data_IF_469791417381
#
_entry.id   IF_469791417381
#
_cell.length_a   1.000
_cell.length_b   1.000
_cell.length_c   1.000
_cell.angle_alpha   90.00
_cell.angle_beta   90.00
_cell.angle_gamma   90.00
#
_symmetry.space_group_name_H-M   'P 1'
#
loop_
_entity.id
_entity.type
_entity.pdbx_description
1 polymer ?
#
# COMPACT_ATOMS: atom_id res chain seq x y z
N UNK A 1 18.89 14.49 15.65
CA UNK A 1 18.19 13.33 15.67
C UNK A 1 17.16 13.55 16.41
N UNK A 2 16.63 14.06 17.67
CA UNK A 2 15.32 14.26 18.26
C UNK A 2 14.34 15.32 17.44
N UNK A 3 15.10 16.58 16.84
CA UNK A 3 13.58 17.39 15.80
C UNK A 3 13.05 16.77 15.01
N UNK A 4 14.05 15.53 13.89
CA UNK A 4 13.27 15.15 13.21
C UNK A 4 12.34 13.99 13.28
N UNK A 5 12.13 13.57 14.34
CA UNK A 5 11.39 12.26 14.66
C UNK A 5 10.07 13.15 15.31
N UNK A 6 10.43 14.29 15.78
CA UNK A 6 9.46 15.05 16.52
C UNK A 6 8.53 16.22 15.62
N UNK A 7 8.99 16.24 14.25
CA UNK A 7 8.42 16.58 13.26
C UNK A 7 7.85 15.59 12.44
N UNK A 8 8.14 14.37 12.14
CA UNK A 8 7.30 12.97 11.74
C UNK A 8 6.09 12.64 12.33
N UNK A 9 6.44 13.12 13.82
CA UNK A 9 5.61 12.39 15.09
C UNK A 9 4.33 13.68 15.15
N UNK A 10 4.63 15.04 14.68
CA UNK A 10 4.00 16.24 14.82
C UNK A 10 3.19 16.24 13.56
N UNK A 11 3.35 16.02 12.61
CA UNK A 11 2.82 15.62 11.14
C UNK A 11 1.79 14.35 11.30
N UNK A 12 1.95 13.19 11.48
CA UNK A 12 1.28 12.36 12.27
C UNK A 12 0.05 12.92 12.75
N UNK A 13 0.50 13.06 14.36
CA UNK A 13 -0.61 14.04 15.22
C UNK A 13 -1.33 14.92 14.56
N UNK A 14 -1.29 16.06 13.87
CA UNK A 14 -1.91 16.76 12.71
C UNK A 14 -2.58 15.67 11.82
N UNK A 15 -2.78 14.61 11.39
CA UNK A 15 -3.16 14.22 10.78
C UNK A 15 -4.22 13.04 11.36
N UNK A 16 -3.71 13.13 12.74
CA UNK A 16 -4.22 11.97 13.29
C UNK A 16 -5.76 12.19 14.52
N UNK A 17 -6.42 13.48 13.87
CA UNK A 17 -7.98 13.52 14.34
C UNK A 17 -8.75 12.29 13.45
N UNK A 18 -8.09 11.69 12.07
CA UNK A 18 -8.97 10.73 11.68
C UNK A 18 -8.19 9.75 11.08
N UNK A 19 -7.18 9.37 11.33
CA UNK A 19 -6.39 8.21 10.94
C UNK A 19 -6.99 7.28 12.11
N UNK A 20 -7.31 5.95 11.03
CA UNK A 20 -7.51 5.07 11.15
C UNK A 20 -6.71 4.03 12.33
N UNK A 21 -5.47 3.91 11.54
CA UNK A 21 -4.50 2.92 12.73
C UNK A 21 -2.55 4.00 11.92
N UNK A 22 -2.07 3.43 12.71
CA UNK A 22 -0.68 3.57 12.84
C UNK A 22 0.22 2.46 12.86
N UNK A 23 1.24 1.88 12.10
CA UNK A 23 2.06 0.36 11.86
C UNK A 23 3.48 0.68 11.52
N UNK A 24 3.76 0.01 12.26
CA UNK A 24 5.17 0.07 12.53
C UNK A 24 5.54 -1.39 12.17
N UNK A 25 6.33 -1.97 10.42
CA UNK A 25 7.23 -3.24 10.45
C UNK A 25 8.62 -3.28 10.42
N UNK A 26 8.72 -4.30 10.95
CA UNK A 26 9.72 -4.83 10.50
C UNK A 26 10.21 -5.80 9.41
N UNK A 27 10.94 -5.45 8.13
CA UNK A 27 10.93 -6.73 7.06
C UNK A 27 11.96 -7.29 6.97
N UNK A 28 11.93 -8.57 6.56
CA UNK A 28 12.57 -9.54 6.00
C UNK A 28 13.52 -9.79 5.13
N UNK A 29 12.61 -9.35 3.71
CA UNK A 29 13.15 -9.30 2.66
C UNK A 29 14.18 -9.36 2.14
N UNK A 30 15.05 -8.22 2.32
CA UNK A 30 17.11 -8.03 2.25
C UNK A 30 17.53 -9.10 3.22
N UNK A 31 16.96 -9.65 4.52
CA UNK A 31 17.48 -11.04 4.56
C UNK A 31 17.48 -12.18 4.19
N UNK A 32 16.61 -12.40 3.38
CA UNK A 32 16.21 -13.91 2.25
C UNK A 32 16.72 -13.38 1.12
N UNK A 33 16.47 -11.91 0.81
CA UNK A 33 17.05 -11.67 -0.65
C UNK A 33 18.46 -10.67 -0.91
N UNK A 34 19.29 -10.93 -0.16
CA UNK A 34 20.31 -10.12 0.19
C UNK A 34 20.77 -9.22 -0.99
N UNK A 35 21.21 -9.80 -2.19
CA UNK A 35 21.84 -9.50 -3.45
C UNK A 35 20.82 -8.42 -4.09
N UNK A 36 19.47 -8.94 -4.35
CA UNK A 36 18.39 -9.10 -5.42
C UNK A 36 17.38 -7.52 -4.44
N UNK A 37 17.50 -7.75 -3.09
CA UNK A 37 16.57 -6.33 -2.51
C UNK A 37 17.89 -5.78 -1.35
N UNK A 38 18.81 -5.48 -1.55
CA UNK A 38 20.47 -5.36 -0.94
C UNK A 38 19.92 -4.12 -0.41
N UNK A 39 18.92 -2.76 -1.01
CA UNK A 39 18.48 -1.41 -0.86
C UNK A 39 17.14 -1.40 0.01
N UNK A 40 16.33 -2.57 0.16
CA UNK A 40 15.33 -2.72 0.93
C UNK A 40 15.30 -2.52 2.28
N UNK A 41 14.25 -1.26 2.67
CA UNK A 41 14.60 -1.05 4.22
C UNK A 41 13.91 -2.01 4.64
N UNK A 42 14.31 -1.99 6.26
CA UNK A 42 14.11 -3.10 7.35
C UNK A 42 12.86 -2.83 8.01
N UNK A 43 12.15 -1.08 8.06
CA UNK A 43 11.63 -0.31 8.43
C UNK A 43 10.88 0.52 7.98
N UNK A 44 9.70 0.06 8.27
CA UNK A 44 8.39 0.99 7.25
C UNK A 44 7.23 1.36 8.28
N UNK A 45 7.18 2.63 8.74
CA UNK A 45 6.27 3.29 8.98
C UNK A 45 5.00 2.97 8.14
N UNK A 46 3.21 2.75 8.75
CA UNK A 46 2.27 3.45 8.07
C UNK A 46 1.20 4.10 8.24
N UNK A 47 1.22 5.07 7.98
CA UNK A 47 -0.39 5.73 8.62
C UNK A 47 -1.26 5.38 7.11
N UNK A 48 -2.60 4.48 7.98
CA UNK A 48 -3.52 4.13 7.08
C UNK A 48 -5.00 4.58 7.65
N UNK A 49 -5.79 5.28 6.76
CA UNK A 49 -6.93 5.66 7.21
C UNK A 49 -8.12 4.96 5.92
N UNK A 50 -9.09 4.17 6.67
CA UNK A 50 -10.56 4.04 5.64
C UNK A 50 -11.63 5.13 6.24
N UNK A 51 -12.49 5.44 6.00
CA UNK A 51 -13.54 6.33 6.32
C UNK A 51 -14.64 6.78 5.42
N UNK A 52 -15.75 5.55 5.21
CA UNK A 52 -17.03 5.54 4.96
C UNK A 52 -17.93 6.83 5.12
N UNK A 53 -18.57 7.59 4.48
CA UNK A 53 -19.49 8.50 4.32
C UNK A 53 -20.36 8.34 3.61
N UNK A 54 -21.59 9.42 3.46
CA UNK A 54 -23.10 9.20 3.12
C UNK A 54 -22.97 9.31 1.44
N UNK A 55 -22.12 9.26 1.18
CA UNK A 55 -21.52 9.02 -0.58
C UNK A 55 -20.84 7.79 -1.45
N UNK A 56 -20.03 7.63 -0.39
CA UNK A 56 -18.95 6.24 -0.39
C UNK A 56 -17.64 6.33 0.61
N UNK A 57 -16.48 6.22 -0.01
CA UNK A 57 -15.64 6.07 0.99
C UNK A 57 -14.57 6.38 0.52
N UNK A 58 -13.33 7.24 1.62
CA UNK A 58 -12.56 7.40 1.33
C UNK A 58 -11.12 6.39 1.64
N UNK A 59 -9.92 6.26 0.89
CA UNK A 59 -8.99 5.27 1.66
C UNK A 59 -8.11 5.99 1.06
N UNK A 60 -6.59 6.05 2.04
CA UNK A 60 -5.40 6.59 1.85
C UNK A 60 -4.67 5.67 2.90
N UNK A 61 -3.52 5.69 2.17
CA UNK A 61 -2.47 5.43 3.06
C UNK A 61 -0.72 6.20 2.72
N UNK A 62 0.05 6.22 3.68
CA UNK A 62 1.16 6.32 3.54
C UNK A 62 2.30 5.64 4.36
N UNK A 63 3.39 5.06 3.43
CA UNK A 63 4.61 4.35 3.20
C UNK A 63 5.90 4.98 3.79
N UNK A 64 6.20 5.01 4.74
CA UNK A 64 7.10 5.48 4.76
C UNK A 64 8.42 5.07 5.60
N UNK A 65 9.38 4.62 4.21
CA UNK A 65 10.72 3.73 4.67
C UNK A 65 11.83 4.75 5.34
N UNK A 66 12.15 3.68 6.51
CA UNK A 66 13.53 4.16 7.16
C UNK A 66 14.52 4.02 7.49
N UNK A 67 15.64 4.58 7.17
CA UNK A 67 16.90 4.13 7.57
C UNK A 67 17.48 4.72 9.13
N UNK A 68 18.45 3.94 9.59
CA UNK A 68 19.15 4.39 11.02
C UNK A 68 19.12 6.37 10.79
N UNK A 69 18.60 6.88 9.86
CA UNK A 69 19.58 7.99 9.57
C UNK A 69 18.62 9.35 9.09
N UNK A 70 17.67 8.86 8.74
CA UNK A 70 17.08 9.25 7.79
C UNK A 70 15.49 8.67 7.12
N UNK A 71 14.73 9.34 6.24
CA UNK A 71 13.84 8.70 5.70
C UNK A 71 14.28 8.45 4.32
N UNK A 72 13.61 7.52 3.72
CA UNK A 72 14.49 6.26 2.55
C UNK A 72 13.49 6.85 1.44
N UNK A 73 12.08 6.49 1.79
CA UNK A 73 11.15 6.90 0.50
C UNK A 73 9.42 7.35 1.20
N UNK A 74 8.61 7.71 0.34
CA UNK A 74 7.45 7.61 1.20
C UNK A 74 6.58 7.59 -0.42
N UNK A 75 5.83 6.19 0.15
CA UNK A 75 4.98 6.39 -1.18
C UNK A 75 3.65 6.26 -0.53
N UNK A 76 2.44 6.65 -1.06
CA UNK A 76 1.15 7.01 -0.38
C UNK A 76 0.17 6.35 -2.44
N UNK A 77 -0.75 6.12 -1.52
CA UNK A 77 -1.95 6.24 -2.59
C UNK A 77 -3.79 6.72 -2.04
N UNK A 78 -3.97 7.49 -2.54
CA UNK A 78 -5.19 7.87 -2.01
C UNK A 78 -6.67 7.85 -3.20
N UNK A 79 -7.15 6.93 -2.55
CA UNK A 79 -8.60 6.82 -3.15
C UNK A 79 -9.58 7.69 -2.43
N UNK A 80 -11.04 7.82 -3.80
CA UNK A 80 -12.58 8.48 -3.54
C UNK A 80 -12.92 7.52 -3.93
N UNK A 81 -14.15 6.36 -2.97
CA UNK A 81 -15.44 5.62 -4.06
C UNK A 81 -16.20 6.80 -3.90
N UNK A 82 -17.90 7.18 -4.98
CA UNK A 82 -18.47 7.47 -5.30
C UNK A 82 -19.64 6.38 -5.39
N UNK A 83 -20.87 6.08 -4.06
CA UNK A 83 -21.79 5.34 -4.59
C UNK A 83 -22.40 5.69 -5.76
N UNK A 84 -23.09 4.52 -6.51
CA UNK A 84 -23.58 4.56 -8.03
C UNK A 84 -25.20 4.59 -7.59
N UNK A 85 -25.16 4.33 -6.42
CA UNK A 85 -27.20 4.12 -6.15
C UNK A 85 -27.47 3.53 -4.39
N UNK A 86 -28.35 4.01 -3.96
CA UNK A 86 -28.54 3.84 -2.59
C UNK A 86 -28.53 1.96 -2.06
N UNK A 87 -28.93 0.93 -3.33
CA UNK A 87 -28.69 -0.28 -2.99
C UNK A 87 -28.20 -1.10 -4.31
N UNK A 88 -27.33 -0.23 -4.42
CA UNK A 88 -26.33 -0.97 -5.50
C UNK A 88 -24.55 -1.42 -4.95
N UNK A 89 -24.62 -2.35 -4.84
CA UNK A 89 -23.04 -3.22 -4.62
C UNK A 89 -22.11 -1.76 -5.50
N UNK A 90 -22.41 -0.90 -5.97
CA UNK A 90 -21.49 -0.70 -7.01
C UNK A 90 -20.94 1.20 -6.33
N UNK A 91 -20.06 1.62 -6.77
CA UNK A 91 -19.18 2.45 -6.70
C UNK A 91 -18.35 3.19 -7.85
N UNK A 92 -18.15 4.33 -8.54
CA UNK A 92 -16.76 5.18 -9.20
C UNK A 92 -15.83 4.99 -8.18
N UNK A 93 -14.81 4.55 -8.68
CA UNK A 93 -13.40 4.52 -8.15
C UNK A 93 -12.79 5.40 -8.85
N UNK A 94 -12.00 6.21 -7.86
CA UNK A 94 -10.83 7.13 -8.47
C UNK A 94 -9.40 7.25 -7.62
N UNK A 95 -8.55 7.25 -8.28
CA UNK A 95 -7.12 6.96 -7.22
C UNK A 95 -5.62 7.69 -7.88
N UNK A 96 -5.43 8.11 -6.74
CA UNK A 96 -4.15 8.62 -7.35
C UNK A 96 -2.75 7.86 -6.48
N UNK A 97 -1.89 6.91 -6.95
CA UNK A 97 -0.63 6.80 -6.34
C UNK A 97 0.72 6.87 -7.06
N UNK A 98 1.69 7.46 -6.14
CA UNK A 98 2.99 8.03 -5.76
C UNK A 98 4.03 8.59 -5.07
N UNK A 99 4.87 8.96 -4.98
CA UNK A 99 5.79 8.73 -3.63
C UNK A 99 7.34 9.59 -4.58
N UNK A 100 8.02 9.69 -3.11
CA UNK A 100 9.36 10.09 -3.41
C UNK A 100 10.52 9.30 -2.51
N UNK A 101 11.94 8.81 -3.45
CA UNK A 101 12.54 8.67 -3.00
C UNK A 101 13.93 9.17 -2.90
N UNK A 102 14.97 9.10 -1.95
CA UNK A 102 15.77 9.91 -1.26
C UNK A 102 17.21 7.95 -1.51
N UNK A 103 17.86 8.56 -2.21
CA UNK A 103 18.94 7.15 -2.78
C UNK A 103 20.53 7.90 -2.76
N UNK A 104 21.42 8.23 -1.13
CA UNK A 104 22.63 8.48 -1.24
C UNK A 104 23.86 8.49 -2.32
N UNK A 105 23.60 7.09 -3.05
CA UNK A 105 24.54 7.27 -4.11
C UNK A 105 23.78 7.51 -5.62
N UNK A 106 22.53 7.57 -5.62
CA UNK A 106 22.28 8.41 -7.19
C UNK A 106 21.34 9.78 -6.88
N UNK A 107 20.54 9.78 -5.80
CA UNK A 107 20.15 11.24 -5.63
C UNK A 107 18.96 10.91 -5.01
N UNK A 108 17.75 12.02 -5.46
CA UNK A 108 16.45 12.03 -5.50
C UNK A 108 15.80 11.76 -6.69
N UNK A 109 14.46 11.30 -6.38
CA UNK A 109 13.67 11.08 -7.83
C UNK A 109 12.37 10.86 -7.12
N UNK A 110 11.00 10.40 -8.20
CA UNK A 110 9.82 9.72 -7.63
C UNK A 110 9.72 8.78 -8.21
N UNK A 111 8.53 7.65 -7.44
CA UNK A 111 8.09 6.18 -7.88
C UNK A 111 7.44 6.90 -9.48
N UNK A 112 7.59 5.77 -10.14
CA UNK A 112 6.48 6.44 -11.43
C UNK A 112 4.81 6.84 -11.03
N UNK A 113 4.08 7.64 -10.98
CA UNK A 113 3.08 8.20 -10.61
C UNK A 113 1.91 7.51 -11.71
N UNK A 114 0.83 7.28 -11.01
CA UNK A 114 -0.43 7.22 -11.77
C UNK A 114 -1.61 7.56 -11.09
N UNK A 115 -2.74 7.66 -12.00
CA UNK A 115 -4.22 7.80 -11.77
C UNK A 115 -4.86 7.01 -12.27
N UNK A 116 -5.62 6.39 -11.27
CA UNK A 116 -6.51 5.63 -11.64
C UNK A 116 -8.19 6.19 -11.97
N UNK A 117 -8.99 5.05 -12.44
CA UNK A 117 -10.75 5.63 -12.14
C UNK A 117 -11.52 4.26 -13.00
N UNK A 118 -12.25 3.89 -12.28
CA UNK A 118 -13.12 2.85 -12.96
C UNK A 118 -14.57 2.79 -11.77
N UNK A 119 -14.62 1.29 -11.65
CA UNK A 119 -15.93 0.66 -10.92
C UNK A 119 -15.28 -0.46 -9.66
N UNK A 120 -15.85 -0.06 -8.84
CA UNK A 120 -15.43 -0.75 -7.55
C UNK A 120 -16.75 -1.63 -7.61
N UNK A 121 -17.22 -2.79 -6.79
CA UNK A 121 -18.11 -4.04 -6.30
C UNK A 121 -17.60 -4.40 -5.02
N UNK A 122 -18.60 -3.57 -4.39
CA UNK A 122 -17.98 -4.00 -2.99
C UNK A 122 -18.91 -4.42 -2.25
N UNK A 123 -18.54 -5.46 -1.10
CA UNK A 123 -19.67 -6.41 -0.37
C UNK A 123 -18.87 -6.62 0.98
N UNK A 124 -20.08 -7.04 1.73
CA UNK A 124 -20.47 -7.40 3.18
C UNK A 124 -21.09 -8.16 4.07
N UNK A 125 -20.84 -9.21 4.85
CA UNK A 125 -21.55 -9.72 5.56
C UNK A 125 -22.62 -8.59 6.55
N UNK A 126 -23.52 -9.52 7.20
CA UNK A 126 -24.84 -8.40 7.78
C UNK A 126 -24.07 -7.63 9.10
N UNK A 127 -23.27 -8.30 9.90
CA UNK A 127 -22.33 -7.37 10.69
C UNK A 127 -20.54 -6.90 10.47
N UNK A 128 -20.61 -6.69 9.43
CA UNK A 128 -19.71 -6.31 8.84
C UNK A 128 -18.38 -6.86 9.79
N UNK A 129 -18.07 -8.11 10.20
CA UNK A 129 -16.97 -9.14 10.31
C UNK A 129 -16.50 -9.72 8.63
N UNK A 130 -16.92 -9.52 7.59
CA UNK A 130 -16.32 -9.84 6.79
C UNK A 130 -16.88 -8.68 5.48
N UNK A 131 -15.86 -7.99 5.05
CA UNK A 131 -15.86 -7.30 3.51
C UNK A 131 -15.33 -7.35 2.78
N UNK A 132 -15.62 -7.48 1.13
CA UNK A 132 -14.38 -7.05 -0.02
C UNK A 132 -14.95 -6.12 -0.87
N UNK A 133 -13.88 -5.82 -1.86
CA UNK A 133 -14.03 -4.94 -2.58
C UNK A 133 -13.63 -5.89 -4.03
N UNK A 134 -13.91 -5.51 -5.37
CA UNK A 134 -13.17 -6.42 -6.98
C UNK A 134 -13.27 -4.45 -7.31
N UNK A 135 -12.60 -4.39 -7.80
CA UNK A 135 -12.10 -3.18 -8.98
C UNK A 135 -11.62 -3.19 -10.10
N UNK A 136 -12.14 -2.88 -10.58
CA UNK A 136 -11.84 -2.94 -12.60
C UNK A 136 -11.64 -1.41 -12.76
N UNK A 137 -10.08 -0.69 -13.15
CA UNK A 137 -9.39 0.43 -13.61
C UNK A 137 -8.87 0.77 -14.51
N UNK A 138 -9.03 1.67 -14.73
CA UNK A 138 -7.93 2.30 -15.91
C UNK A 138 -6.67 2.88 -15.31
N UNK A 139 -5.90 2.58 -15.54
CA UNK A 139 -4.56 3.22 -15.38
C UNK A 139 -3.70 4.07 -16.06
N UNK A 140 -3.30 5.21 -15.23
CA UNK A 140 -2.71 6.01 -16.58
C UNK A 140 -1.16 6.47 -15.53
N UNK A 141 -0.03 5.85 -16.05
CA UNK A 141 1.33 6.37 -15.69
C UNK A 141 1.67 7.22 -15.96
N UNK A 142 2.14 8.55 -15.30
CA UNK A 142 2.17 9.69 -16.06
C UNK A 142 3.66 9.89 -15.98
N UNK A 143 4.18 10.56 -17.28
CA UNK A 143 5.98 10.73 -17.12
C UNK A 143 6.16 11.30 -15.58
N UNK A 144 7.10 10.15 -15.39
CA UNK A 144 7.94 10.79 -14.04
C UNK A 144 9.47 11.43 -14.59
N UNK A 145 9.91 12.24 -13.37
CA UNK A 145 11.57 12.30 -13.65
C UNK A 145 12.41 11.14 -14.74
N UNK A 146 13.83 11.81 -15.56
CA UNK A 146 14.18 10.69 -15.78
C UNK A 146 14.16 9.61 -16.61
N UNK A 147 13.55 9.95 -17.88
CA UNK A 147 13.35 8.92 -19.00
C UNK A 147 12.36 8.13 -18.92
N UNK A 148 11.22 8.19 -17.86
CA UNK A 148 10.14 7.19 -18.24
C UNK A 148 8.97 8.25 -19.02
N UNK A 149 8.11 7.56 -19.64
CA UNK A 149 7.25 8.03 -20.86
C UNK A 149 5.76 7.46 -19.63
N UNK A 150 4.64 8.44 -20.16
CA UNK A 150 3.14 8.51 -20.01
C UNK A 150 3.23 6.98 -20.74
N UNK A 151 2.32 6.05 -20.35
CA UNK A 151 1.18 4.98 -20.89
C UNK A 151 -0.11 4.77 -20.04
N UNK A 152 -0.74 3.93 -21.18
CA UNK A 152 -1.85 3.58 -20.42
C UNK A 152 -2.10 2.56 -19.98
N UNK A 153 -2.28 1.76 -19.12
CA UNK A 153 -2.55 0.31 -18.33
C UNK A 153 -4.28 0.30 -17.95
N UNK A 154 -4.22 -0.88 -17.14
CA UNK A 154 -5.62 -0.97 -16.49
C UNK A 154 -5.18 -2.47 -15.02
N UNK A 155 -5.91 -1.74 -14.44
CA UNK A 155 -5.81 -2.38 -12.66
C UNK A 155 -7.11 -3.27 -12.57
N UNK A 156 -6.71 -4.42 -12.27
CA UNK A 156 -7.71 -5.24 -11.28
C UNK A 156 -7.29 -5.62 -9.99
N UNK A 157 -8.38 -4.79 -9.23
CA UNK A 157 -7.70 -4.97 -7.57
C UNK A 157 -8.70 -5.81 -6.63
N UNK A 158 -8.15 -6.83 -5.91
CA UNK A 158 -9.33 -7.46 -4.61
C UNK A 158 -8.66 -6.99 -3.33
N UNK A 159 -9.66 -6.16 -2.86
CA UNK A 159 -9.83 -6.12 -1.02
C UNK A 159 -10.08 -6.95 -0.34
N UNK A 160 -9.86 -7.22 1.02
CA UNK A 160 -10.61 -8.14 1.89
C UNK A 160 -10.23 -7.61 3.29
N UNK A 161 -11.37 -7.76 4.27
CA UNK A 161 -11.25 -7.59 5.64
C UNK A 161 -12.14 -8.56 6.00
N UNK A 162 -11.69 -9.11 6.99
CA UNK A 162 -11.90 -10.08 8.05
C UNK A 162 -11.95 -10.26 9.42
N UNK A 163 -12.99 -10.06 9.98
CA UNK A 163 -12.28 -9.99 11.49
C UNK A 163 -13.08 -11.80 12.50
N UNK A 164 -12.01 -12.51 13.15
CA UNK A 164 -12.51 -13.85 13.62
C UNK A 164 -12.51 -13.76 15.21
N UNK A 165 -12.46 -14.90 15.65
CA UNK A 165 -12.42 -14.94 17.08
C UNK A 165 -12.83 -14.19 18.30
N UNK A 166 -14.10 -13.57 17.70
CA UNK A 166 -14.71 -12.22 19.09
C UNK A 166 -14.19 -10.98 18.17
N UNK A 167 -13.83 -10.96 17.34
CA UNK A 167 -12.78 -9.71 16.49
C UNK A 167 -11.10 -10.12 16.98
N UNK A 168 -10.77 -10.57 18.00
CA UNK A 168 -9.40 -10.94 18.31
C UNK A 168 -8.56 -11.25 16.97
N UNK A 169 -8.84 -11.38 15.89
CA UNK A 169 -8.11 -11.75 14.87
C UNK A 169 -8.61 -11.23 13.43
N UNK A 170 -7.48 -9.73 12.72
CA UNK A 170 -7.94 -9.60 11.73
C UNK A 170 -7.06 -9.99 10.46
N UNK A 171 -7.55 -10.54 9.58
CA UNK A 171 -6.98 -10.94 8.42
C UNK A 171 -7.60 -9.90 6.92
N UNK A 172 -6.83 -9.13 6.92
CA UNK A 172 -7.05 -7.86 5.72
C UNK A 172 -5.42 -8.10 4.70
N UNK A 173 -6.27 -7.63 3.63
CA UNK A 173 -5.03 -7.10 2.53
C UNK A 173 -5.64 -6.49 1.24
N UNK A 174 -4.60 -6.90 0.41
CA UNK A 174 -4.88 -6.76 -1.34
C UNK A 174 -4.50 -7.65 -2.03
N UNK A 175 -4.89 -7.50 -3.65
CA UNK A 175 -4.28 -8.31 -4.73
C UNK A 175 -4.60 -7.23 -5.94
N UNK A 176 -3.55 -7.03 -6.63
CA UNK A 176 -3.49 -6.33 -7.66
C UNK A 176 -2.61 -6.73 -8.70
N UNK A 177 -3.39 -6.60 -9.80
CA UNK A 177 -2.82 -7.35 -11.07
C UNK A 177 -2.59 -5.81 -11.74
N UNK A 178 -1.95 -5.16 -12.93
CA UNK A 178 -1.67 -4.63 -13.70
C UNK A 178 -0.47 -4.86 -15.05
N UNK A 179 -0.66 -4.51 -16.00
CA UNK A 179 0.40 -4.29 -17.07
C UNK A 179 0.88 -2.79 -16.77
N UNK A 180 2.30 -3.90 -16.28
CA UNK A 180 3.80 -2.55 -16.24
C UNK A 180 4.40 -2.78 -17.52
N UNK A 181 5.54 -1.85 -17.28
CA UNK A 181 6.69 -2.11 -18.26
C UNK A 181 7.80 -2.27 -17.68
N UNK A 182 8.62 -3.45 -18.41
CA UNK A 182 10.25 -3.22 -17.81
C UNK A 182 11.13 -2.39 -19.15
N UNK A 183 12.05 -2.35 -18.12
CA UNK A 183 13.50 -0.84 -18.33
C UNK A 183 13.19 -1.12 -19.74
N UNK A 184 13.04 -2.25 -20.64
CA UNK A 184 13.12 -1.92 -22.29
C UNK A 184 11.82 -2.01 -22.71
N UNK A 185 10.83 -1.17 -21.81
CA UNK A 185 9.38 -0.73 -22.29
C UNK A 185 8.63 -2.13 -23.23
N UNK A 186 8.83 -3.22 -22.73
CA UNK A 186 8.07 -4.41 -23.26
C UNK A 186 6.83 -4.53 -21.91
N UNK A 187 5.62 -4.73 -22.23
CA UNK A 187 4.84 -4.73 -21.28
C UNK A 187 5.00 -6.45 -20.45
N UNK A 188 4.63 -6.28 -19.07
CA UNK A 188 4.60 -7.31 -18.35
C UNK A 188 3.38 -7.48 -17.57
N UNK A 189 3.10 -8.37 -16.86
CA UNK A 189 1.60 -8.30 -16.05
C UNK A 189 2.58 -8.38 -14.69
N UNK A 190 1.97 -7.00 -14.18
CA UNK A 190 2.57 -7.19 -12.36
C UNK A 190 1.58 -8.00 -11.57
N UNK A 191 1.84 -8.29 -10.32
CA UNK A 191 1.21 -9.17 -9.24
C UNK A 191 1.58 -8.26 -7.95
N UNK A 192 0.54 -7.77 -7.53
CA UNK A 192 1.19 -7.56 -5.32
C UNK A 192 -0.07 -7.90 -4.77
N UNK A 193 0.56 -8.39 -3.93
CA UNK A 193 -0.39 -8.64 -2.56
C UNK A 193 -0.08 -8.44 -1.65
N UNK A 194 -0.60 -7.84 -0.68
CA UNK A 194 0.17 -7.59 0.94
C UNK A 194 -1.03 -8.33 1.93
N UNK A 195 -1.28 -9.40 1.92
CA UNK A 195 -1.64 -10.33 3.25
C UNK A 195 -1.44 -9.88 4.66
N UNK A 196 -2.29 -9.66 5.39
CA UNK A 196 -2.24 -8.55 6.89
C UNK A 196 -2.79 -9.71 8.01
N UNK A 197 -1.94 -11.10 8.97
CA UNK A 197 -2.74 -10.87 9.61
C UNK A 197 -1.97 -10.52 11.11
N UNK A 198 -3.10 -9.68 11.87
CA UNK A 198 -3.05 -9.24 13.15
C UNK A 198 -3.82 -10.02 14.51
N UNK A 199 -3.50 -9.72 15.22
CA UNK A 199 -4.07 -10.04 16.69
C UNK A 199 -4.14 -8.85 17.66
N UNK A 200 -5.34 -8.69 18.01
CA UNK A 200 -5.85 -7.30 18.46
C UNK A 200 -5.80 -8.04 19.87
N UNK A 201 -4.36 -7.20 20.96
CA UNK A 201 -4.40 -7.33 22.04
C UNK A 201 -5.78 -6.41 22.76
N UNK A 202 -6.29 -5.44 22.31
CA UNK A 202 -6.78 -4.48 22.28
C UNK A 202 -7.42 -3.68 21.26
N UNK A 203 -8.67 -3.00 21.70
CA UNK A 203 -9.25 -2.10 20.83
C UNK A 203 -8.35 -1.05 20.01
N UNK A 204 -7.19 -0.87 20.77
CA UNK A 204 -6.09 0.10 20.32
C UNK A 204 -5.09 -0.09 19.79
N UNK A 205 -4.48 -1.48 20.03
CA UNK A 205 -3.46 -2.00 19.89
C UNK A 205 -3.04 -3.80 19.59
N UNK A 206 -2.62 -3.96 18.25
CA UNK A 206 -2.19 -5.31 17.48
C UNK A 206 -1.20 -5.49 17.37
N UNK A 207 -0.67 -6.81 16.99
CA UNK A 207 0.50 -7.17 16.70
C UNK A 207 0.42 -8.28 15.26
N UNK A 208 0.85 -8.46 14.78
CA UNK A 208 0.95 -9.24 13.47
C UNK A 208 2.15 -8.98 12.78
N UNK A 209 1.88 -9.43 11.30
CA UNK A 209 2.44 -9.82 10.13
C UNK A 209 1.65 -9.41 8.69
N UNK A 210 2.46 -8.62 8.23
CA UNK A 210 2.61 -8.56 6.35
C UNK A 210 3.27 -9.31 6.22
N UNK A 211 2.89 -9.93 4.59
CA UNK A 211 3.37 -10.59 3.73
C UNK A 211 3.55 -10.54 2.07
N UNK A 212 3.95 -8.97 1.89
CA UNK A 212 4.59 -9.06 0.74
C UNK A 212 4.94 -10.12 -0.69
N UNK A 213 3.24 -10.36 -1.17
CA UNK A 213 3.52 -11.34 -2.21
C UNK A 213 3.88 -10.89 -4.28
N UNK A 214 5.01 -10.59 -4.16
CA UNK A 214 4.83 -9.75 -5.57
C UNK A 214 5.78 -10.40 -7.02
N UNK A 215 5.15 -9.87 -8.30
CA UNK A 215 5.67 -10.43 -9.28
C UNK A 215 6.26 -9.38 -10.50
N UNK A 216 7.21 -9.36 -11.25
CA UNK A 216 7.52 -8.44 -11.88
C UNK A 216 7.31 -6.70 -11.07
N UNK A 217 7.52 -6.37 -9.44
CA UNK A 217 7.05 -5.30 -9.24
C UNK A 217 8.32 -4.67 -8.59
N UNK A 218 9.53 -5.69 -8.11
CA UNK A 218 10.60 -5.26 -7.72
C UNK A 218 11.45 -5.21 -8.54
N UNK A 219 12.22 -4.13 -8.80
CA UNK A 219 13.55 -3.62 -10.22
C UNK A 219 14.51 -5.14 -9.15
N UNK A 220 14.93 -5.50 -10.25
CA UNK A 220 16.02 -6.74 -10.08
C UNK A 220 17.04 -6.51 -10.87
N UNK A 221 18.30 -6.21 -10.75
CA UNK A 221 19.52 -6.12 -11.69
C UNK A 221 20.11 -7.34 -11.41
N UNK A 222 20.15 -7.91 -10.69
CA UNK A 222 20.91 -8.82 -9.93
C UNK A 222 20.70 -10.14 -11.26
N UNK A 223 19.78 -10.85 -11.20
CA UNK A 223 19.58 -11.91 -12.16
C UNK A 223 17.79 -11.78 -12.52
N UNK A 224 17.00 -12.97 -13.04
CA UNK A 224 16.20 -12.85 -13.86
C UNK A 224 14.99 -13.16 -12.65
N UNK A 225 15.08 -13.27 -11.57
CA UNK A 225 14.05 -13.46 -10.54
C UNK A 225 13.25 -12.17 -10.69
N UNK A 226 11.50 -12.45 -10.66
CA UNK A 226 10.72 -11.73 -11.01
C UNK A 226 9.65 -12.03 -9.87
N UNK A 227 9.93 -13.23 -9.09
CA UNK A 227 8.95 -13.40 -7.95
C UNK A 227 9.49 -13.05 -6.52
N UNK A 228 8.70 -12.45 -5.83
CA UNK A 228 9.31 -12.26 -4.25
C UNK A 228 8.64 -12.45 -3.10
N UNK A 229 8.47 -12.84 -2.28
CA UNK A 229 7.91 -13.05 -0.64
C UNK A 229 8.83 -12.79 0.24
N UNK A 230 7.71 -11.32 0.92
CA UNK A 230 8.78 -10.50 1.87
C UNK A 230 7.76 -10.36 2.95
N UNK A 231 8.40 -11.23 4.62
CA UNK A 231 7.03 -11.32 5.21
C UNK A 231 7.75 -9.83 6.04
N UNK A 232 7.25 -9.22 6.89
CA UNK A 232 7.49 -8.19 7.94
C UNK A 232 6.47 -8.86 9.51
N UNK A 233 7.63 -8.33 10.38
CA UNK A 233 6.74 -8.28 11.76
C UNK A 233 6.12 -7.09 12.27
N UNK A 234 5.24 -6.57 12.53
CA UNK A 234 4.65 -5.70 13.42
C UNK A 234 3.80 -5.08 14.08
N UNK A 235 3.40 -3.87 14.33
CA UNK A 235 2.96 -3.68 15.46
C UNK A 235 2.07 -1.97 14.69
N UNK A 236 0.50 -2.20 15.39
CA UNK A 236 -0.68 -1.38 14.70
C UNK A 236 -1.35 -0.62 16.08
N UNK A 237 -1.23 0.87 16.27
CA UNK A 237 -2.12 1.43 16.74
C UNK A 237 -3.26 2.03 16.37
N UNK A 238 -4.45 1.57 16.64
CA UNK A 238 -5.77 1.82 16.06
C UNK A 238 -6.00 3.66 17.07
N UNK A 239 -6.50 4.66 16.75
CA UNK A 239 -6.35 5.82 17.27
C UNK A 239 -7.97 6.34 17.17
#
# INVERSE_FOLDING_TARGET
MKKIFTIALMAVAALSANAQNIQLHYDFGRNIYSNEEADRQKVTATLEQFKADDWGSWYYFFDVDLTSKTTRSIYTEISREINLGKNLPLAAHVEYDGGLWHAPAIGNGSYQQAGLAGIAYNGHNADFSKTWSVQALYKQFFKSYEGTHSYASFQLTGVWGLNFLDNKMTFSGFIDFWRGEKANNHGCLVILSEPQLWYNVNKHFSVGTEVEFSNNFIVNYYNDKTFFVNPTLGVKSNL
#
